data_IF_071199512921
#
_entry.id   IF_071199512921
#
_cell.length_a   1.000
_cell.length_b   1.000
_cell.length_c   1.000
_cell.angle_alpha   90.00
_cell.angle_beta   90.00
_cell.angle_gamma   90.00
#
_symmetry.space_group_name_H-M   'P 1'
#
loop_
_entity.id
_entity.type
_entity.pdbx_description
1 polymer ?
#
# COMPACT_ATOMS: atom_id res chain seq x y z
N UNK A 1 32.16 -15.54 -4.11
CA UNK A 1 30.86 -14.57 -4.60
C UNK A 1 30.61 -14.96 -5.82
N UNK A 2 29.10 -15.07 -6.27
CA UNK A 2 28.59 -15.09 -7.66
C UNK A 2 28.11 -13.84 -8.03
N UNK A 3 29.30 -12.91 -8.63
CA UNK A 3 29.08 -11.94 -8.88
C UNK A 3 28.05 -10.90 -9.43
N UNK A 4 27.14 -11.75 -10.35
CA UNK A 4 25.74 -10.85 -10.49
C UNK A 4 24.65 -11.01 -9.26
N UNK A 5 24.68 -12.01 -8.33
CA UNK A 5 23.57 -12.12 -7.40
C UNK A 5 23.64 -11.09 -6.20
N UNK A 6 25.03 -11.02 -5.88
CA UNK A 6 25.25 -9.96 -4.71
C UNK A 6 25.21 -8.66 -4.53
N UNK A 7 24.91 -7.95 -5.90
CA UNK A 7 24.78 -6.99 -5.85
C UNK A 7 23.08 -6.25 -6.69
N UNK A 8 21.96 -7.40 -7.09
CA UNK A 8 21.28 -6.42 -6.99
C UNK A 8 19.55 -7.15 -5.94
N UNK A 9 18.71 -6.01 -5.81
CA UNK A 9 18.35 -6.56 -4.93
C UNK A 9 16.48 -7.43 -5.77
N UNK A 10 16.08 -8.22 -5.10
CA UNK A 10 14.75 -8.67 -5.50
C UNK A 10 13.91 -8.19 -4.45
N UNK A 11 12.62 -8.15 -5.44
CA UNK A 11 11.90 -7.65 -4.41
C UNK A 11 10.22 -8.37 -5.30
N UNK A 12 10.11 -9.83 -4.68
CA UNK A 12 8.57 -10.50 -4.76
C UNK A 12 7.37 -9.77 -4.16
N UNK A 13 6.36 -9.73 -4.97
CA UNK A 13 5.37 -8.68 -4.30
C UNK A 13 3.77 -9.81 -4.69
N UNK A 14 3.24 -10.16 -3.56
CA UNK A 14 2.20 -10.81 -3.45
C UNK A 14 0.63 -9.71 -3.34
N UNK A 15 -0.24 -9.81 -4.09
CA UNK A 15 -1.47 -9.22 -3.65
C UNK A 15 -2.20 -9.76 -3.41
N UNK A 16 -3.07 -9.80 -2.21
CA UNK A 16 -4.14 -11.06 -2.32
C UNK A 16 -5.16 -9.73 -1.85
N UNK A 17 -6.28 -9.92 -2.46
CA UNK A 17 -7.52 -9.58 -2.43
C UNK A 17 -8.46 -10.88 -2.06
N UNK A 18 -9.45 -10.58 -1.25
CA UNK A 18 -10.02 -11.19 -0.58
C UNK A 18 -11.56 -10.62 -0.72
N UNK A 19 -12.51 -11.12 -1.43
CA UNK A 19 -14.43 -10.63 -1.38
C UNK A 19 -14.51 -11.62 -0.20
N UNK A 20 -15.55 -10.38 0.56
CA UNK A 20 -16.34 -11.43 1.54
C UNK A 20 -18.28 -10.81 1.09
N UNK A 21 -18.99 -11.44 0.85
CA UNK A 21 -20.37 -11.22 0.70
C UNK A 21 -20.62 -11.58 2.49
N UNK A 22 -21.25 -10.11 2.84
CA UNK A 22 -22.45 -10.36 4.08
C UNK A 22 -23.81 -10.65 3.83
N UNK A 23 -24.01 -11.73 4.12
CA UNK A 23 -25.38 -12.21 3.75
C UNK A 23 -26.28 -10.71 4.47
N UNK A 24 -26.34 -10.43 5.96
CA UNK A 24 -26.66 -9.58 6.75
C UNK A 24 -27.08 -8.21 6.74
N UNK A 25 -25.95 -7.74 5.77
CA UNK A 25 -26.05 -6.50 5.22
C UNK A 25 -26.30 -6.24 3.50
N UNK A 26 -26.25 -7.54 2.78
CA UNK A 26 -26.05 -7.86 1.75
C UNK A 26 -25.31 -6.83 0.80
N UNK A 27 -24.01 -6.86 1.16
CA UNK A 27 -22.76 -6.12 0.53
C UNK A 27 -21.72 -6.95 0.37
N UNK A 28 -20.82 -6.82 -0.83
CA UNK A 28 -19.72 -7.35 -1.08
C UNK A 28 -18.46 -6.48 0.03
N UNK A 29 -17.53 -6.99 0.97
CA UNK A 29 -16.38 -6.32 1.08
C UNK A 29 -15.56 -7.11 0.68
N UNK A 30 -14.42 -6.00 0.14
CA UNK A 30 -13.17 -6.11 -0.51
C UNK A 30 -12.18 -5.22 0.76
N UNK A 31 -11.12 -6.43 1.14
CA UNK A 31 -9.60 -6.39 2.09
C UNK A 31 -8.87 -6.49 0.63
N UNK A 32 -7.48 -5.81 1.05
CA UNK A 32 -6.60 -5.91 0.02
C UNK A 32 -5.45 -6.23 1.20
N UNK A 33 -4.51 -7.20 0.52
CA UNK A 33 -3.04 -7.67 1.26
C UNK A 33 -2.08 -7.28 0.79
N UNK A 34 -0.81 -6.67 0.84
CA UNK A 34 0.62 -6.59 0.57
C UNK A 34 1.28 -7.63 1.11
N UNK A 35 2.01 -8.05 0.34
CA UNK A 35 2.90 -9.33 0.84
C UNK A 35 4.18 -8.56 0.21
N UNK A 36 5.27 -8.29 0.44
CA UNK A 36 6.30 -7.77 -0.01
C UNK A 36 7.76 -8.88 0.30
N UNK A 37 8.67 -9.81 -0.41
CA UNK A 37 9.42 -10.25 0.21
C UNK A 37 10.46 -9.79 -0.51
N UNK A 38 11.49 -9.52 0.47
CA UNK A 38 12.59 -8.57 -0.48
C UNK A 38 13.90 -9.31 -0.14
N UNK A 39 14.96 -9.75 -1.04
CA UNK A 39 15.88 -10.11 -0.71
C UNK A 39 17.22 -9.28 -1.20
N UNK A 40 17.94 -8.84 -0.51
CA UNK A 40 18.81 -7.33 -0.04
C UNK A 40 20.05 -7.82 -1.11
N UNK A 41 20.42 -6.71 -1.90
CA UNK A 41 21.97 -7.03 -2.37
C UNK A 41 22.98 -6.92 -0.85
N UNK A 42 24.32 -7.32 -1.54
CA UNK A 42 25.09 -8.02 0.38
C UNK A 42 25.55 -6.42 0.79
N UNK A 43 25.54 -6.48 2.03
CA UNK A 43 25.71 -5.45 3.29
C UNK A 43 27.23 -5.18 3.09
N UNK A 44 28.58 -6.08 2.64
CA UNK A 44 29.90 -5.46 2.22
C UNK A 44 30.38 -4.37 2.16
N UNK A 45 31.26 -3.91 2.64
CA UNK A 45 31.89 -2.56 1.88
C UNK A 45 32.38 -2.86 0.08
N UNK A 46 32.47 -2.02 -0.72
CA UNK A 46 32.88 -2.03 -1.34
C UNK A 46 34.77 -2.10 -1.50
N UNK A 47 35.44 -1.50 -0.27
CA UNK A 47 36.73 -1.20 -0.15
C UNK A 47 37.16 -3.04 0.20
N UNK A 48 36.18 -3.51 1.12
CA UNK A 48 36.81 -4.87 0.88
C UNK A 48 36.86 -6.31 -0.20
N UNK A 49 36.46 -5.61 -1.24
CA UNK A 49 36.23 -6.27 -2.50
C UNK A 49 37.61 -6.18 -3.88
N UNK A 50 38.51 -5.13 -3.34
CA UNK A 50 39.25 -5.00 -4.12
C UNK A 50 39.29 -4.64 -5.95
N UNK A 51 38.43 -4.16 -5.77
CA UNK A 51 37.64 -3.58 -6.89
C UNK A 51 37.81 -2.06 -7.69
N UNK A 52 39.04 -1.99 -8.59
CA UNK A 52 39.51 -0.76 -9.10
C UNK A 52 38.05 -0.32 -10.38
N UNK A 53 38.38 0.93 -10.78
CA UNK A 53 37.97 1.34 -12.33
C UNK A 53 36.43 1.10 -12.16
N UNK A 54 35.75 0.62 -13.21
CA UNK A 54 34.45 0.99 -13.89
C UNK A 54 33.67 0.04 -12.45
N UNK A 55 34.01 -1.14 -11.88
CA UNK A 55 33.72 -1.97 -10.32
C UNK A 55 33.81 -1.37 -9.64
N UNK A 56 34.53 0.15 -9.51
CA UNK A 56 34.36 1.40 -7.94
C UNK A 56 32.92 2.23 -8.27
N UNK A 57 32.71 2.16 -9.19
CA UNK A 57 31.34 2.74 -9.78
C UNK A 57 30.08 2.53 -10.03
N UNK A 58 30.69 1.08 -10.20
CA UNK A 58 29.06 -0.01 -10.36
C UNK A 58 28.75 -0.02 -8.56
N UNK A 59 29.70 -0.39 -7.85
CA UNK A 59 29.80 -0.63 -6.58
C UNK A 59 29.50 0.43 -5.71
N UNK A 60 29.83 1.60 -6.08
CA UNK A 60 29.21 2.71 -5.48
C UNK A 60 27.38 3.00 -5.95
N UNK A 61 27.26 2.42 -6.88
CA UNK A 61 25.63 2.62 -7.24
C UNK A 61 24.96 1.56 -6.07
N UNK A 62 25.93 0.33 -6.38
CA UNK A 62 24.92 -0.85 -5.87
C UNK A 62 24.82 -0.42 -4.04
N UNK A 63 26.11 0.36 -3.52
CA UNK A 63 26.17 0.52 -2.28
C UNK A 63 24.94 2.25 -1.91
N UNK A 64 24.58 2.67 -3.13
CA UNK A 64 23.46 3.40 -3.20
C UNK A 64 22.16 3.33 -2.05
N UNK A 65 22.06 2.17 -2.73
CA UNK A 65 20.12 1.72 -2.24
C UNK A 65 20.22 1.47 -0.86
N UNK A 66 21.43 0.97 -0.42
CA UNK A 66 21.51 0.13 1.07
C UNK A 66 22.43 1.43 2.13
N UNK A 67 22.85 2.15 1.63
CA UNK A 67 23.05 3.43 2.15
C UNK A 67 22.15 4.27 2.52
N UNK A 68 21.46 4.60 1.64
CA UNK A 68 19.73 5.31 1.73
C UNK A 68 19.18 4.41 2.79
N UNK A 69 18.88 3.23 2.26
CA UNK A 69 17.80 2.30 3.36
C UNK A 69 18.35 2.30 5.03
N UNK A 70 19.95 2.68 4.74
CA UNK A 70 20.55 2.75 6.35
C UNK A 70 20.03 4.34 6.66
N UNK A 71 20.05 5.44 6.52
CA UNK A 71 19.90 6.37 6.28
C UNK A 71 18.65 6.51 6.63
N UNK A 72 17.41 6.19 6.04
CA UNK A 72 15.78 5.98 6.03
C UNK A 72 15.49 5.58 7.86
N UNK A 73 16.51 4.24 7.74
CA UNK A 73 16.07 3.62 9.08
C UNK A 73 16.90 4.33 10.14
N UNK A 74 17.58 5.20 10.20
CA UNK A 74 18.39 5.57 10.95
C UNK A 74 17.64 6.74 11.65
N UNK A 75 17.26 7.71 10.36
CA UNK A 75 16.28 8.75 10.75
C UNK A 75 14.39 8.13 11.23
N UNK A 76 14.26 7.29 10.83
CA UNK A 76 12.77 6.47 11.63
C UNK A 76 12.98 6.02 12.93
N UNK A 77 14.74 5.53 13.18
CA UNK A 77 14.14 5.16 14.73
C UNK A 77 15.00 6.42 15.89
N UNK A 78 15.61 7.44 14.92
CA UNK A 78 15.52 8.97 15.51
C UNK A 78 14.06 9.31 16.09
N UNK A 79 13.73 9.50 15.22
CA UNK A 79 11.97 9.92 15.01
C UNK A 79 10.91 9.10 16.25
N UNK A 80 11.33 7.64 16.43
CA UNK A 80 10.27 7.04 17.00
C UNK A 80 11.10 7.16 18.69
N UNK A 81 12.21 7.22 19.18
CA UNK A 81 12.92 7.34 20.50
C UNK A 81 12.79 8.52 21.15
N UNK A 82 12.67 9.75 20.26
CA UNK A 82 12.53 11.17 20.95
C UNK A 82 11.41 12.25 20.73
N UNK A 83 10.40 12.00 22.19
CA UNK A 83 8.88 12.36 21.81
C UNK A 83 9.30 13.41 22.30
N UNK A 84 10.57 14.53 22.57
CA UNK A 84 10.92 16.31 22.97
C UNK A 84 10.95 16.64 21.85
N UNK A 85 12.02 15.67 20.91
CA UNK A 85 12.08 16.72 19.25
C UNK A 85 11.48 16.36 17.96
N UNK A 86 10.04 16.55 18.03
CA UNK A 86 9.25 16.36 16.66
C UNK A 86 9.88 17.18 15.68
N UNK A 87 11.43 17.40 15.30
CA UNK A 87 11.50 17.99 14.24
C UNK A 87 11.31 16.81 13.16
N UNK A 88 9.95 16.89 12.91
CA UNK A 88 9.81 16.07 11.20
C UNK A 88 10.75 16.22 10.50
N UNK A 89 11.87 15.03 10.63
CA UNK A 89 12.49 15.70 9.53
C UNK A 89 12.13 14.86 8.13
N UNK A 90 12.68 15.31 7.13
CA UNK A 90 12.09 14.56 5.76
C UNK A 90 13.07 13.17 5.62
N UNK A 91 12.31 12.21 5.75
CA UNK A 91 12.43 10.73 5.63
C UNK A 91 13.17 10.55 4.07
N UNK A 92 14.56 10.10 3.25
CA UNK A 92 14.95 10.69 2.36
C UNK A 92 14.19 9.22 1.75
N UNK A 93 13.08 8.87 1.49
CA UNK A 93 12.83 7.96 0.52
C UNK A 93 12.78 7.87 -0.81
N UNK A 94 12.96 9.05 -1.54
CA UNK A 94 12.98 9.06 -2.60
C UNK A 94 14.47 9.12 -3.23
N UNK A 95 15.40 9.27 -2.22
CA UNK A 95 17.21 9.00 -2.68
C UNK A 95 17.53 7.84 -3.35
N UNK A 96 16.61 7.02 -2.98
CA UNK A 96 16.97 5.44 -3.97
C UNK A 96 15.47 4.86 -4.26
N UNK A 97 15.52 4.12 -5.35
CA UNK A 97 14.46 3.47 -6.01
C UNK A 97 13.94 2.03 -4.90
N UNK A 98 14.68 1.36 -4.22
CA UNK A 98 14.43 0.71 -3.24
C UNK A 98 13.91 1.27 -2.20
N UNK A 99 14.28 2.30 -1.81
CA UNK A 99 13.41 2.99 -0.41
C UNK A 99 12.54 3.59 -0.70
N UNK A 100 12.00 3.50 -1.85
CA UNK A 100 11.21 4.31 -2.53
C UNK A 100 9.76 3.63 -2.55
N UNK A 101 10.27 2.26 -2.93
CA UNK A 101 9.92 1.20 -3.22
C UNK A 101 9.02 0.68 -1.88
N UNK A 102 9.77 0.53 -0.94
CA UNK A 102 9.60 0.17 0.50
C UNK A 102 9.28 1.28 1.18
N UNK A 103 9.12 2.27 0.58
CA UNK A 103 8.19 3.53 1.95
C UNK A 103 7.29 3.30 2.76
N UNK A 104 6.30 2.47 2.00
CA UNK A 104 5.25 1.76 3.10
C UNK A 104 5.59 0.72 4.06
N UNK A 105 6.54 -0.20 3.43
CA UNK A 105 7.24 -1.04 4.65
C UNK A 105 8.27 -0.19 5.41
N UNK A 106 8.59 0.91 5.84
CA UNK A 106 9.93 1.39 6.48
C UNK A 106 8.65 2.74 7.05
N UNK A 107 8.43 1.84 8.90
CA UNK A 107 7.34 3.02 9.17
C UNK A 107 5.73 3.85 8.59
N UNK A 108 5.68 3.10 7.75
CA UNK A 108 4.28 3.20 6.97
C UNK A 108 2.70 2.45 7.44
N UNK A 109 1.86 1.82 6.97
CA UNK A 109 1.11 0.69 6.75
C UNK A 109 1.58 -0.72 6.35
N UNK A 110 2.24 -1.30 7.60
CA UNK A 110 2.59 -2.48 6.87
C UNK A 110 3.15 -3.23 8.38
N UNK A 111 3.49 -4.27 8.36
CA UNK A 111 3.54 -5.51 9.25
C UNK A 111 4.90 -5.70 8.66
N UNK A 112 6.08 -4.94 9.15
CA UNK A 112 7.58 -5.63 8.71
C UNK A 112 8.46 -6.29 9.78
N UNK A 113 9.15 -7.31 8.69
CA UNK A 113 9.94 -8.11 9.60
C UNK A 113 11.64 -8.23 9.16
N UNK A 114 12.21 -8.40 9.57
CA UNK A 114 13.79 -7.61 8.76
C UNK A 114 14.98 -9.25 9.53
N UNK A 115 14.90 -9.99 8.32
CA UNK A 115 15.98 -11.10 9.25
C UNK A 115 17.29 -10.49 8.24
N UNK A 116 18.91 -10.51 9.90
CA UNK A 116 19.16 -10.25 9.71
C UNK A 116 20.34 -11.68 9.50
N UNK A 117 20.94 -11.91 8.18
CA UNK A 117 21.57 -12.93 7.97
C UNK A 117 22.95 -13.13 8.25
N UNK A 118 23.80 -13.72 8.97
CA UNK A 118 24.95 -13.26 9.56
C UNK A 118 26.06 -14.79 9.61
N UNK A 119 27.27 -14.19 9.62
CA UNK A 119 28.28 -15.60 9.36
C UNK A 119 28.99 -15.88 10.96
N UNK A 120 29.02 -17.03 11.22
CA UNK A 120 29.91 -17.26 12.74
C UNK A 120 31.37 -16.99 12.14
N UNK A 121 31.80 -16.87 11.36
CA UNK A 121 33.01 -16.70 11.30
C UNK A 121 34.14 -15.72 11.33
N UNK A 122 34.79 -15.81 12.57
CA UNK A 122 35.70 -14.51 12.71
C UNK A 122 36.23 -13.67 11.67
N UNK A 123 36.68 -14.25 10.44
CA UNK A 123 36.81 -13.63 9.57
C UNK A 123 35.84 -12.14 8.91
N UNK A 124 34.37 -12.66 9.18
CA UNK A 124 33.17 -11.84 8.85
C UNK A 124 32.95 -10.71 10.29
N UNK A 125 33.60 -11.07 11.28
CA UNK A 125 33.39 -10.48 12.69
C UNK A 125 32.73 -9.03 11.99
N UNK A 126 33.65 -8.24 11.78
CA UNK A 126 33.11 -7.20 11.24
C UNK A 126 31.92 -6.70 10.57
N UNK A 127 31.28 -7.07 9.62
CA UNK A 127 30.71 -7.12 8.60
C UNK A 127 28.86 -8.02 9.52
N UNK A 128 29.50 -8.62 10.60
CA UNK A 128 28.63 -9.22 11.17
C UNK A 128 28.31 -7.93 12.03
N UNK A 129 28.78 -7.79 12.52
CA UNK A 129 29.16 -6.66 14.08
C UNK A 129 28.17 -5.37 13.19
N UNK A 130 28.35 -4.83 11.82
CA UNK A 130 27.64 -3.72 11.46
C UNK A 130 25.95 -4.25 10.82
N UNK A 131 26.04 -5.56 10.80
CA UNK A 131 24.41 -5.84 10.17
C UNK A 131 23.64 -5.95 11.61
N UNK A 132 23.92 -6.64 13.06
CA UNK A 132 23.53 -6.25 14.03
C UNK A 132 23.22 -4.89 14.72
N UNK A 133 24.13 -4.24 14.20
CA UNK A 133 23.84 -2.65 14.95
C UNK A 133 23.20 -1.97 14.09
N UNK A 134 22.56 -2.55 12.76
CA UNK A 134 21.93 -1.94 11.53
C UNK A 134 20.08 -2.78 12.38
N UNK A 135 20.45 -4.15 12.35
CA UNK A 135 19.04 -4.95 12.77
C UNK A 135 18.63 -4.26 14.16
N UNK A 136 19.22 -3.63 14.97
CA UNK A 136 19.31 -3.00 16.17
C UNK A 136 18.20 -1.62 16.26
N UNK A 137 18.96 -0.58 14.96
CA UNK A 137 18.54 0.58 14.37
C UNK A 137 17.31 0.21 13.88
N UNK A 138 16.79 -1.00 12.97
CA UNK A 138 15.90 -1.26 12.66
C UNK A 138 14.50 -2.03 13.13
N UNK A 139 15.18 -2.03 14.69
CA UNK A 139 14.24 -2.61 15.48
C UNK A 139 12.82 -1.76 16.23
N UNK A 140 13.36 -0.56 16.11
CA UNK A 140 13.56 0.56 17.02
C UNK A 140 12.06 1.52 16.05
N UNK A 141 11.79 1.30 14.76
CA UNK A 141 10.62 1.64 13.78
C UNK A 141 9.21 1.03 14.37
N UNK A 142 8.56 1.94 14.54
CA UNK A 142 6.99 1.81 14.57
C UNK A 142 6.59 2.22 13.54
N UNK A 143 5.79 1.04 12.93
CA UNK A 143 4.90 0.78 11.60
C UNK A 143 3.39 0.63 12.49
N UNK A 144 2.70 1.90 11.18
CA UNK A 144 1.37 1.68 11.58
C UNK A 144 -0.01 0.84 10.72
N UNK A 145 0.43 0.09 10.89
CA UNK A 145 -0.31 -1.34 9.89
C UNK A 145 -1.85 -1.19 10.16
N UNK A 146 -2.62 -0.80 9.55
CA UNK A 146 -4.42 -0.94 9.64
C UNK A 146 -4.67 -1.55 8.85
N UNK A 147 -6.12 -2.29 8.79
CA UNK A 147 -6.33 -3.37 7.75
C UNK A 147 -6.90 -2.50 6.25
N UNK A 148 -6.43 -2.57 5.41
CA UNK A 148 -6.50 -1.96 3.87
C UNK A 148 -8.47 -2.50 3.48
N UNK A 149 -8.97 -2.00 3.87
CA UNK A 149 -10.72 -1.79 3.93
C UNK A 149 -11.11 -0.65 3.02
N UNK A 150 -11.78 -0.74 1.79
CA UNK A 150 -12.51 0.47 1.38
C UNK A 150 -13.04 1.67 2.41
N UNK A 151 -12.55 2.89 2.71
CA UNK A 151 -13.56 3.50 3.44
C UNK A 151 -14.95 3.82 3.81
N UNK A 152 -15.62 3.88 2.78
CA UNK A 152 -16.86 3.86 2.18
C UNK A 152 -17.84 2.14 2.72
N UNK A 153 -16.68 1.24 2.28
CA UNK A 153 -17.58 -0.04 2.76
C UNK A 153 -17.02 -0.37 4.37
N UNK A 154 -16.53 0.27 4.79
CA UNK A 154 -16.35 0.39 6.06
C UNK A 154 -16.97 1.38 6.87
N UNK A 155 -17.39 2.13 6.62
CA UNK A 155 -18.61 3.20 7.16
C UNK A 155 -19.93 2.31 6.37
N UNK A 156 -20.00 1.67 5.78
CA UNK A 156 -21.22 1.25 5.24
C UNK A 156 -21.44 0.32 6.21
N UNK A 157 -21.03 -0.58 6.39
CA UNK A 157 -20.84 -1.53 7.64
C UNK A 157 -20.99 -1.06 9.00
N UNK A 158 -20.19 -0.19 9.60
CA UNK A 158 -20.52 0.77 10.97
C UNK A 158 -21.79 1.33 11.25
N UNK A 159 -22.39 1.91 9.72
CA UNK A 159 -24.09 2.53 9.28
C UNK A 159 -24.63 1.12 9.86
N UNK A 160 -24.22 0.24 8.97
CA UNK A 160 -25.34 -1.19 9.27
C UNK A 160 -25.53 -1.54 10.44
N UNK A 161 -24.59 -1.81 11.07
CA UNK A 161 -24.42 -2.49 12.33
C UNK A 161 -25.01 -1.42 13.79
N UNK A 162 -24.77 -0.27 13.20
CA UNK A 162 -26.00 0.60 14.06
C UNK A 162 -27.27 0.94 14.00
N UNK A 163 -27.47 0.86 12.69
CA UNK A 163 -29.19 0.48 11.86
C UNK A 163 -29.49 -0.99 12.75
N UNK A 164 -29.17 -1.67 12.71
CA UNK A 164 -29.33 -3.06 13.58
C UNK A 164 -29.55 -3.09 14.93
N UNK A 165 -28.46 -2.43 15.54
CA UNK A 165 -28.47 -2.13 17.14
C UNK A 165 -29.66 -1.05 17.83
N UNK A 166 -30.43 -0.14 16.88
CA UNK A 166 -31.31 0.96 16.97
C UNK A 166 -32.69 -0.09 16.45
N UNK A 167 -32.44 -0.67 15.59
CA UNK A 167 -33.59 -1.86 15.53
C UNK A 167 -34.36 -2.47 16.69
N UNK A 168 -33.25 -3.25 16.77
CA UNK A 168 -33.17 -3.65 18.10
C UNK A 168 -34.02 -3.29 19.32
N UNK A 169 -33.47 -2.22 19.81
CA UNK A 169 -33.83 -1.38 20.43
C UNK A 169 -35.06 -0.28 20.45
N UNK A 170 -35.33 -0.58 19.26
CA UNK A 170 -37.10 -0.35 18.88
C UNK A 170 -38.36 -1.75 19.23
N UNK A 171 -37.61 -2.80 18.81
CA UNK A 171 -38.49 -3.79 18.86
C UNK A 171 -38.15 -4.55 20.33
N UNK A 172 -37.28 -4.24 21.25
CA UNK A 172 -37.34 -4.44 22.37
C UNK A 172 -38.26 -3.22 23.52
N UNK A 173 -38.83 -2.59 22.84
CA UNK A 173 -39.82 -1.73 22.99
C UNK A 173 -41.41 -1.49 22.96
N UNK A 174 -41.28 -2.27 21.93
CA UNK A 174 -42.41 -2.94 21.41
C UNK A 174 -42.77 -1.96 20.25
N UNK A 175 -42.14 -1.32 19.65
CA UNK A 175 -42.23 -0.28 18.65
C UNK A 175 -42.21 -0.68 17.36
N UNK A 176 -42.74 -0.98 16.63
CA UNK A 176 -42.44 -1.66 15.03
C UNK A 176 -42.39 0.07 14.10
N UNK A 177 -41.12 -0.12 13.36
CA UNK A 177 -40.87 1.32 12.95
C UNK A 177 -41.50 1.34 11.29
N UNK A 178 -41.84 0.07 10.63
CA UNK A 178 -42.58 0.25 9.82
C UNK A 178 -44.12 1.25 9.80
N UNK A 179 -44.87 1.08 11.28
CA UNK A 179 -46.15 1.47 11.16
C UNK A 179 -46.05 3.30 11.02
N UNK A 180 -44.49 3.55 11.30
CA UNK A 180 -44.37 5.19 11.16
C UNK A 180 -44.01 5.90 10.51
N UNK A 181 -44.20 5.02 9.26
CA UNK A 181 -43.28 5.43 7.81
C UNK A 181 -44.52 5.75 7.03
N UNK A 182 -46.37 5.62 7.36
CA UNK A 182 -47.07 5.40 6.57
C UNK A 182 -47.94 6.88 6.51
N UNK A 183 -47.97 7.62 7.93
CA UNK A 183 -48.16 8.95 8.26
C UNK A 183 -47.69 10.25 7.76
N UNK A 184 -47.64 11.04 6.33
CA UNK A 184 -47.38 11.92 5.61
C UNK A 184 -48.80 12.58 5.79
N UNK A 185 -49.37 13.02 7.25
CA UNK A 185 -50.35 14.10 6.92
C UNK A 185 -51.80 13.89 7.70
N UNK A 186 -51.36 13.22 8.70
CA UNK A 186 -53.30 13.00 9.85
C UNK A 186 -52.55 12.57 10.95
N UNK A 187 -52.65 12.98 11.88
CA UNK A 187 -52.35 12.90 12.99
C UNK A 187 -53.22 13.47 14.10
N UNK A 188 -54.40 13.41 13.86
CA UNK A 188 -55.90 13.56 14.67
C UNK A 188 -56.33 11.72 14.93
N UNK A 189 -55.54 10.92 15.49
CA UNK A 189 -56.05 10.30 16.59
C UNK A 189 -54.56 9.35 17.20
N UNK A 190 -55.22 9.60 18.23
CA UNK A 190 -54.87 8.50 19.41
C UNK A 190 -53.31 7.15 19.11
N UNK A 191 -52.20 7.73 18.75
CA UNK A 191 -51.35 5.95 19.70
C UNK A 191 -51.13 6.81 20.93
N UNK A 192 -49.86 5.54 20.96
CA UNK A 192 -49.54 6.29 22.94
C UNK A 192 -48.42 6.88 22.65
N UNK A 193 -48.53 8.01 23.66
CA UNK A 193 -47.47 9.24 23.79
C UNK A 193 -46.04 8.47 23.53
N UNK A 194 -45.43 8.38 22.52
CA UNK A 194 -43.66 7.60 22.30
C UNK A 194 -42.91 9.01 23.44
N UNK A 195 -42.37 8.27 23.75
CA UNK A 195 -41.37 9.14 24.94
C UNK A 195 -40.51 9.64 23.83
N UNK A 196 -39.84 11.40 23.90
CA UNK A 196 -39.13 12.33 23.39
C UNK A 196 -37.60 11.05 22.70
N UNK A 197 -36.95 10.08 23.19
CA UNK A 197 -36.20 9.47 23.30
C UNK A 197 -36.46 8.39 22.36
N UNK A 198 -37.88 8.05 22.14
CA UNK A 198 -37.99 7.06 21.14
C UNK A 198 -38.48 7.86 19.77
N UNK A 199 -38.57 8.89 19.98
CA UNK A 199 -38.23 9.91 18.45
C UNK A 199 -37.14 10.12 18.08
N UNK A 200 -35.98 10.46 18.59
CA UNK A 200 -34.66 10.80 18.64
C UNK A 200 -34.13 9.69 17.95
N UNK A 201 -34.46 8.33 18.57
CA UNK A 201 -33.94 7.14 18.49
C UNK A 201 -34.32 6.76 17.21
N UNK A 202 -35.67 7.16 16.23
CA UNK A 202 -36.28 6.71 15.11
C UNK A 202 -36.02 7.60 14.03
N UNK A 203 -35.39 9.18 14.07
CA UNK A 203 -34.45 10.14 13.59
C UNK A 203 -33.31 9.68 13.07
N UNK A 204 -32.17 9.17 14.26
CA UNK A 204 -30.97 8.63 14.00
C UNK A 204 -31.41 7.64 13.29
N UNK A 205 -31.61 6.69 13.17
CA UNK A 205 -32.35 5.57 12.45
C UNK A 205 -32.41 5.99 11.06
N UNK A 206 -33.27 6.51 10.81
CA UNK A 206 -33.94 7.29 8.92
C UNK A 206 -32.84 8.35 8.47
N UNK A 207 -31.98 9.13 9.40
CA UNK A 207 -30.70 9.32 9.03
C UNK A 207 -29.55 8.21 8.34
N UNK A 208 -29.40 7.60 9.36
CA UNK A 208 -28.56 6.15 9.20
C UNK A 208 -28.58 5.89 7.76
N UNK A 209 -29.91 4.85 7.56
CA UNK A 209 -30.45 4.54 6.76
C UNK A 209 -30.68 5.55 5.04
N UNK A 210 -30.86 6.41 5.18
CA UNK A 210 -30.64 7.62 3.85
C UNK A 210 -29.26 7.55 3.59
N UNK A 211 -28.12 7.37 4.16
CA UNK A 211 -26.56 8.10 4.47
C UNK A 211 -26.68 6.79 3.93
N UNK A 212 -26.52 5.65 4.03
CA UNK A 212 -26.35 4.30 3.95
C UNK A 212 -26.78 4.13 1.76
N UNK A 213 -27.81 4.53 1.95
CA UNK A 213 -28.19 4.54 0.17
C UNK A 213 -27.96 5.75 -0.77
N UNK A 214 -27.64 6.71 -0.13
CA UNK A 214 -26.59 7.72 -0.94
C UNK A 214 -24.96 7.30 -1.20
N UNK A 215 -24.81 6.64 0.03
CA UNK A 215 -23.24 6.05 -0.13
C UNK A 215 -23.26 4.74 -1.03
N UNK A 216 -24.05 3.85 -1.08
CA UNK A 216 -24.17 2.70 -1.80
C UNK A 216 -24.11 3.24 -3.56
N UNK A 217 -24.85 4.11 -3.70
CA UNK A 217 -25.23 5.15 -5.49
C UNK A 217 -23.65 5.15 -5.38
N UNK A 218 -23.18 6.21 -4.23
CA UNK A 218 -21.78 6.63 -4.75
C UNK A 218 -20.45 5.74 -5.10
N UNK A 219 -21.00 4.29 -4.29
CA UNK A 219 -20.06 3.43 -4.88
C UNK A 219 -19.94 2.91 -6.31
N UNK A 220 -20.98 2.52 -6.33
CA UNK A 220 -21.48 2.13 -7.84
C UNK A 220 -20.63 2.89 -9.06
N UNK A 221 -20.92 4.43 -8.43
CA UNK A 221 -20.31 5.10 -9.63
C UNK A 221 -18.56 5.64 -9.64
N UNK A 222 -18.24 4.92 -8.20
CA UNK A 222 -16.46 4.66 -8.04
C UNK A 222 -16.17 3.55 -8.62
N UNK A 223 -16.63 2.25 -8.25
CA UNK A 223 -16.62 1.24 -8.83
C UNK A 223 -16.34 0.84 -10.35
N UNK A 224 -17.49 1.89 -11.04
CA UNK A 224 -17.21 1.52 -12.62
C UNK A 224 -16.00 3.09 -12.71
N UNK A 225 -15.71 3.65 -11.77
CA UNK A 225 -14.30 5.08 -12.40
C UNK A 225 -13.13 3.92 -12.07
N UNK A 226 -13.43 3.35 -11.12
CA UNK A 226 -11.82 2.82 -10.78
C UNK A 226 -11.81 1.31 -11.80
N UNK A 227 -12.72 0.64 -12.24
CA UNK A 227 -12.56 -0.16 -13.24
C UNK A 227 -12.02 0.17 -14.60
N UNK A 228 -12.23 1.81 -14.99
CA UNK A 228 -12.05 2.50 -15.75
C UNK A 228 -10.63 3.27 -15.38
N UNK A 229 -10.16 3.59 -14.38
CA UNK A 229 -8.71 3.89 -14.34
C UNK A 229 -7.60 2.56 -14.25
N UNK A 230 -8.54 1.80 -14.27
CA UNK A 230 -7.83 0.06 -14.27
C UNK A 230 -7.12 -0.02 -15.74
N UNK A 231 -8.53 -0.02 -16.25
CA UNK A 231 -8.43 -0.82 -17.65
C UNK A 231 -8.01 0.52 -18.62
N UNK A 232 -7.58 1.39 -18.00
CA UNK A 232 -6.86 2.64 -19.05
C UNK A 232 -4.88 2.51 -18.63
N UNK A 233 -5.27 1.96 -17.14
CA UNK A 233 -3.33 1.65 -16.78
C UNK A 233 -3.31 0.09 -17.65
N UNK A 234 -4.14 -0.42 -17.74
CA UNK A 234 -3.70 -1.55 -18.47
C UNK A 234 -3.39 -1.62 -19.57
N UNK A 235 -4.18 -0.92 -20.60
CA UNK A 235 -4.05 0.07 -21.71
C UNK A 235 -2.69 0.31 -21.99
N UNK A 236 -2.70 1.54 -21.21
CA UNK A 236 -1.48 2.37 -21.16
C UNK A 236 0.07 0.83 -20.65
N UNK A 237 -0.18 0.28 -20.09
CA UNK A 237 0.95 -0.48 -20.10
C UNK A 237 1.51 -1.74 -21.30
N UNK A 238 0.17 -1.88 -21.88
CA UNK A 238 0.56 -2.71 -22.85
C UNK A 238 0.65 -1.73 -24.19
N UNK A 239 0.71 -0.34 -23.94
CA UNK A 239 0.76 0.43 -25.10
C UNK A 239 2.43 0.68 -24.58
N UNK A 240 2.85 0.51 -23.60
CA UNK A 240 4.39 0.59 -23.22
C UNK A 240 5.05 -0.53 -23.46
N UNK A 241 4.68 -1.91 -23.84
CA UNK A 241 5.05 -2.94 -24.31
C UNK A 241 4.84 -3.77 -22.83
N UNK A 242 4.06 -3.84 -22.00
CA UNK A 242 4.21 -4.83 -20.58
C UNK A 242 3.09 -5.48 -20.84
N UNK A 243 3.26 -6.80 -21.27
CA UNK A 243 2.18 -7.50 -21.20
C UNK A 243 1.61 -7.79 -20.23
N UNK A 244 0.42 -7.67 -19.53
CA UNK A 244 0.29 -8.34 -18.10
C UNK A 244 -1.24 -9.44 -18.14
N UNK A 245 -1.10 -9.96 -17.41
CA UNK A 245 -2.12 -11.27 -17.63
C UNK A 245 -3.13 -10.79 -16.48
N UNK A 246 -4.69 -11.26 -16.59
CA UNK A 246 -5.70 -10.76 -15.87
C UNK A 246 -5.17 -10.57 -13.94
N UNK A 247 -4.35 -11.43 -13.56
CA UNK A 247 -3.91 -11.88 -12.18
C UNK A 247 -2.52 -10.64 -11.82
N UNK A 248 -2.16 -9.82 -12.81
CA UNK A 248 -1.24 -8.35 -12.55
C UNK A 248 0.17 -9.36 -12.30
N UNK A 249 0.59 -10.19 -13.42
CA UNK A 249 1.88 -10.89 -13.40
C UNK A 249 1.84 -10.59 -14.96
N UNK A 250 3.64 -9.93 -15.14
CA UNK A 250 4.15 -9.78 -16.04
C UNK A 250 4.14 -10.50 -16.77
N UNK A 251 4.17 -10.82 -18.26
CA UNK A 251 4.69 -11.94 -19.18
C UNK A 251 6.03 -11.63 -20.22
N UNK A 252 6.37 -10.62 -19.73
CA UNK A 252 7.56 -9.93 -21.01
C UNK A 252 7.78 -8.45 -21.18
N UNK A 253 8.26 -8.08 -21.86
CA UNK A 253 9.10 -6.49 -22.59
C UNK A 253 8.43 -7.00 -24.22
N UNK A 254 7.48 -6.61 -24.74
CA UNK A 254 7.40 -6.73 -26.10
C UNK A 254 7.57 -5.27 -26.49
N UNK A 255 8.31 -4.61 -28.15
CA UNK A 255 8.78 -3.29 -28.61
C UNK A 255 7.07 -2.67 -28.78
N UNK A 256 6.93 -1.45 -28.30
CA UNK A 256 6.27 -0.74 -28.35
C UNK A 256 5.86 -0.20 -29.48
N UNK A 257 4.80 -0.46 -29.88
CA UNK A 257 4.31 -0.30 -31.77
C UNK A 257 3.95 1.12 -32.15
N UNK A 258 3.74 2.12 -31.23
CA UNK A 258 3.27 3.76 -31.41
C UNK A 258 4.58 4.74 -31.10
N UNK A 259 5.31 4.74 -30.02
CA UNK A 259 6.54 5.23 -29.54
C UNK A 259 7.34 4.81 -30.14
N UNK A 260 8.00 6.47 -30.34
CA UNK A 260 9.52 6.45 -31.03
C UNK A 260 10.35 5.72 -29.76
N UNK A 261 11.45 5.04 -30.25
CA UNK A 261 12.26 4.07 -28.81
C UNK A 261 13.02 3.35 -29.94
N UNK A 262 14.39 3.82 -29.10
CA UNK A 262 15.80 3.53 -29.08
C UNK A 262 15.83 2.08 -28.22
N UNK A 263 16.30 1.21 -28.88
CA UNK A 263 16.22 -0.27 -28.32
C UNK A 263 18.27 -0.54 -28.28
N UNK A 264 18.44 -0.80 -26.84
CA UNK A 264 20.04 -1.05 -26.65
C UNK A 264 20.26 -2.46 -27.26
N UNK A 265 21.04 -2.54 -28.16
CA UNK A 265 21.35 -3.78 -28.66
C UNK A 265 22.92 -4.06 -28.24
N UNK A 266 23.37 -3.42 -27.37
CA UNK A 266 24.86 -4.03 -26.62
C UNK A 266 24.47 -4.33 -25.70
N UNK A 267 25.18 -5.53 -24.67
CA UNK A 267 25.58 -5.49 -22.94
C UNK A 267 25.74 -4.52 -22.44
N UNK A 268 25.42 -3.79 -20.91
CA UNK A 268 25.51 -2.79 -20.98
C UNK A 268 26.15 -2.60 -20.46
N UNK A 269 27.70 -1.27 -20.58
CA UNK A 269 28.28 -1.01 -19.66
C UNK A 269 28.61 -0.48 -18.65
N UNK A 270 26.95 0.02 -18.11
CA UNK A 270 26.87 0.66 -17.02
C UNK A 270 25.76 0.53 -16.61
N UNK A 271 25.21 -1.48 -16.37
CA UNK A 271 24.08 -1.78 -15.46
C UNK A 271 23.33 -0.86 -14.98
N UNK A 272 22.66 -0.08 -16.21
CA UNK A 272 21.38 0.50 -16.03
C UNK A 272 20.01 -0.43 -16.10
N UNK A 273 19.55 -1.65 -16.92
CA UNK A 273 19.26 -2.26 -16.93
C UNK A 273 17.94 -1.35 -18.09
N UNK A 274 17.92 -0.50 -18.85
CA UNK A 274 17.43 0.07 -19.21
C UNK A 274 17.57 -0.25 -21.00
N UNK A 275 16.72 -1.28 -20.94
CA UNK A 275 16.81 -1.87 -22.55
C UNK A 275 15.82 -0.60 -23.38
N UNK A 276 15.04 -0.36 -23.28
CA UNK A 276 13.98 0.51 -24.15
C UNK A 276 14.18 2.26 -23.46
N UNK A 277 14.96 2.82 -24.62
CA UNK A 277 14.89 4.25 -24.19
C UNK A 277 13.73 4.88 -24.81
N UNK A 278 12.73 5.61 -24.39
CA UNK A 278 11.66 6.45 -25.11
C UNK A 278 11.78 8.20 -25.41
N UNK A 279 11.73 8.03 -26.58
CA UNK A 279 11.69 9.31 -27.48
C UNK A 279 10.65 10.48 -26.77
N UNK A 280 10.98 11.83 -26.30
CA UNK A 280 9.71 12.77 -26.02
C UNK A 280 9.99 13.17 -27.58
N UNK A 281 8.35 13.77 -27.61
CA UNK A 281 7.77 14.64 -28.72
C UNK A 281 9.00 16.39 -28.54
N UNK A 282 9.79 16.45 -29.35
CA UNK A 282 10.15 17.85 -29.49
C UNK A 282 11.07 18.37 -30.54
N UNK A 283 10.86 19.71 -30.68
CA UNK A 283 11.66 19.97 -31.66
C UNK A 283 13.24 20.00 -31.72
N UNK A 284 14.42 19.35 -32.15
CA UNK A 284 15.76 19.24 -32.37
C UNK A 284 16.37 20.83 -32.77
N UNK A 285 16.59 21.29 -31.88
CA UNK A 285 17.52 22.72 -32.46
C UNK A 285 19.01 22.37 -33.11
#
# INVERSE_FOLDING_TARGET
MNSTSSRSHAVFTIVLTQKRHCPDTNLDTEKVSKVSLVDLAGSERANSTGAEGQRLKEGANINKSLTTLGLVISKLAEESGNKKRRMKGVIPYRDSVLTWLLRENLGGNSKTAMLAALSPADINFDETLSTLRYADRAKQIMCQAVVNEDPNAKLIRELKEEVHKLRHILEDKGINVAEVQDTPGNAKKKGPKLSAQVHDTIEQLQASEKLIAELDKTWEQKLMKTEEIRKQREEELREMGLACLDDGTTLGVFSPKKLPHLVNLNEDPLMSECLIYYLKEGVTR
#
